data_IF_140094402610
#
_entry.id   IF_140094402610
#
_cell.length_a   1.000
_cell.length_b   1.000
_cell.length_c   1.000
_cell.angle_alpha   90.00
_cell.angle_beta   90.00
_cell.angle_gamma   90.00
#
_symmetry.space_group_name_H-M   'P 1'
#
loop_
_entity.id
_entity.type
_entity.pdbx_description
1 polymer ?
#
# COMPACT_ATOMS: atom_id res chain seq x y z
N UNK A 1 -34.41 -25.95 -35.94
CA UNK A 1 -34.58 -24.97 -34.70
C UNK A 1 -33.63 -25.21 -33.50
N UNK A 2 -33.20 -24.63 -32.60
CA UNK A 2 -32.16 -24.17 -31.48
C UNK A 2 -33.30 -24.82 -30.60
N UNK A 3 -32.47 -26.11 -29.68
CA UNK A 3 -33.28 -25.74 -28.56
C UNK A 3 -32.75 -25.42 -27.27
N UNK A 4 -33.25 -24.66 -26.88
CA UNK A 4 -33.01 -24.05 -25.47
C UNK A 4 -32.69 -24.27 -24.39
N UNK A 5 -31.44 -24.15 -23.79
CA UNK A 5 -30.79 -24.97 -22.83
C UNK A 5 -29.53 -26.12 -23.30
N UNK A 6 -29.29 -26.18 -24.29
CA UNK A 6 -28.22 -26.85 -24.56
C UNK A 6 -27.16 -26.32 -25.10
N UNK A 7 -25.82 -26.94 -25.11
CA UNK A 7 -24.52 -26.33 -25.21
C UNK A 7 -24.48 -26.43 -26.82
N UNK A 8 -24.42 -25.48 -27.08
CA UNK A 8 -23.92 -25.09 -28.79
C UNK A 8 -22.16 -25.28 -28.98
N UNK A 9 -21.81 -26.26 -29.71
CA UNK A 9 -20.57 -26.47 -30.23
C UNK A 9 -20.41 -25.87 -31.55
N UNK A 10 -19.20 -25.90 -32.18
CA UNK A 10 -18.43 -25.93 -33.05
C UNK A 10 -18.23 -26.89 -33.91
N UNK A 11 -18.28 -27.14 -35.39
CA UNK A 11 -18.28 -28.34 -36.05
C UNK A 11 -18.87 -27.52 -37.53
N UNK A 12 -18.74 -29.16 -38.51
CA UNK A 12 -18.60 -29.00 -39.79
C UNK A 12 -19.61 -30.12 -40.20
N UNK A 13 -20.58 -29.66 -41.10
CA UNK A 13 -21.67 -30.55 -41.81
C UNK A 13 -21.17 -30.54 -43.29
N UNK A 14 -21.47 -31.95 -43.54
CA UNK A 14 -21.45 -32.47 -45.02
C UNK A 14 -22.44 -31.85 -45.83
N UNK A 15 -21.98 -31.31 -47.29
CA UNK A 15 -23.27 -30.97 -48.13
C UNK A 15 -23.43 -31.98 -48.88
N UNK A 16 -22.92 -33.31 -49.56
CA UNK A 16 -22.99 -34.11 -50.76
C UNK A 16 -24.04 -34.72 -50.23
N UNK A 17 -25.09 -35.21 -51.23
CA UNK A 17 -26.11 -35.97 -51.69
C UNK A 17 -27.05 -36.14 -49.97
N UNK A 18 -27.60 -34.75 -49.77
CA UNK A 18 -28.58 -34.62 -48.66
C UNK A 18 -28.02 -34.76 -47.75
N UNK A 19 -27.15 -34.71 -47.12
CA UNK A 19 -26.07 -34.31 -45.85
C UNK A 19 -26.88 -34.54 -44.40
N UNK A 20 -26.45 -35.65 -44.19
CA UNK A 20 -27.11 -36.12 -42.62
C UNK A 20 -25.54 -36.35 -42.15
N UNK A 21 -24.69 -36.00 -42.27
CA UNK A 21 -22.98 -36.05 -41.09
C UNK A 21 -22.83 -35.25 -40.53
N UNK A 22 -22.37 -34.91 -39.35
CA UNK A 22 -22.26 -33.93 -38.54
C UNK A 22 -21.16 -34.10 -37.66
N UNK A 23 -19.61 -33.53 -37.36
CA UNK A 23 -19.05 -33.64 -36.62
C UNK A 23 -18.20 -32.30 -35.92
N UNK A 24 -17.65 -32.57 -34.91
CA UNK A 24 -17.08 -31.81 -34.11
C UNK A 24 -15.10 -32.13 -34.70
N UNK A 25 -14.90 -33.47 -34.92
CA UNK A 25 -13.20 -33.59 -35.25
C UNK A 25 -13.35 -34.31 -36.54
N UNK A 26 -12.81 -33.19 -37.66
CA UNK A 26 -13.00 -33.19 -38.77
C UNK A 26 -11.45 -34.10 -39.18
N UNK A 27 -10.64 -34.65 -38.54
CA UNK A 27 -9.98 -35.54 -38.50
C UNK A 27 -10.63 -37.34 -38.68
N UNK A 28 -10.99 -37.43 -37.52
CA UNK A 28 -12.30 -38.63 -37.38
C UNK A 28 -13.47 -38.85 -39.06
N UNK A 29 -14.09 -37.76 -39.13
CA UNK A 29 -15.18 -37.81 -39.73
C UNK A 29 -14.40 -37.81 -41.78
N UNK A 30 -13.27 -37.61 -41.99
CA UNK A 30 -12.26 -37.96 -43.43
C UNK A 30 -12.20 -39.35 -43.44
N UNK A 31 -11.96 -39.73 -42.23
CA UNK A 31 -11.55 -40.94 -42.74
C UNK A 31 -12.43 -42.78 -42.72
N UNK A 32 -13.48 -42.01 -41.25
CA UNK A 32 -14.11 -43.19 -40.85
C UNK A 32 -15.95 -43.01 -41.40
N UNK A 33 -15.55 -41.81 -42.17
CA UNK A 33 -17.31 -41.23 -42.14
C UNK A 33 -17.66 -41.26 -44.08
N UNK A 34 -16.34 -40.61 -44.42
CA UNK A 34 -17.15 -39.32 -45.28
C UNK A 34 -16.07 -40.35 -46.93
N UNK A 35 -15.31 -41.32 -46.23
CA UNK A 35 -14.39 -42.16 -46.99
C UNK A 35 -15.17 -43.19 -47.99
N UNK A 36 -15.82 -43.93 -46.98
CA UNK A 36 -16.95 -45.04 -47.42
C UNK A 36 -18.38 -44.96 -47.97
N UNK A 37 -18.88 -43.73 -47.34
CA UNK A 37 -20.15 -42.64 -48.04
C UNK A 37 -20.11 -42.43 -49.17
N UNK A 38 -18.82 -41.35 -49.78
CA UNK A 38 -19.10 -41.03 -50.52
C UNK A 38 -17.77 -41.20 -51.77
N UNK A 39 -16.65 -42.12 -51.21
CA UNK A 39 -15.48 -42.62 -52.28
C UNK A 39 -14.36 -41.70 -52.50
N UNK A 40 -14.53 -40.83 -51.70
CA UNK A 40 -13.80 -39.28 -52.25
C UNK A 40 -12.27 -39.30 -51.10
N UNK A 41 -11.33 -38.86 -51.82
CA UNK A 41 -10.19 -39.33 -50.92
C UNK A 41 -9.85 -37.92 -50.03
N UNK A 42 -9.29 -37.67 -48.76
CA UNK A 42 -9.34 -36.57 -48.09
C UNK A 42 -8.98 -35.10 -49.01
N UNK A 43 -7.63 -35.61 -49.78
CA UNK A 43 -6.90 -34.31 -50.58
C UNK A 43 -8.31 -33.32 -51.62
N UNK A 44 -9.50 -34.22 -51.55
CA UNK A 44 -10.55 -33.62 -52.46
C UNK A 44 -11.57 -33.07 -52.31
N UNK A 45 -11.69 -32.80 -50.55
CA UNK A 45 -11.79 -32.17 -49.85
C UNK A 45 -11.71 -30.84 -49.68
N UNK A 46 -10.78 -30.08 -49.67
CA UNK A 46 -9.92 -28.92 -49.75
C UNK A 46 -10.06 -28.41 -51.36
N UNK A 47 -10.61 -29.07 -52.48
CA UNK A 47 -10.47 -28.08 -53.86
C UNK A 47 -11.98 -27.39 -53.65
N UNK A 48 -11.80 -27.15 -54.71
CA UNK A 48 -12.22 -25.30 -55.06
C UNK A 48 -14.26 -25.30 -54.20
N UNK A 49 -14.58 -26.28 -54.30
CA UNK A 49 -15.62 -26.29 -53.78
C UNK A 49 -15.54 -27.34 -52.44
N UNK A 50 -15.77 -26.60 -51.21
CA UNK A 50 -15.17 -28.10 -50.21
C UNK A 50 -16.83 -28.55 -49.95
N UNK A 51 -16.51 -29.75 -49.44
CA UNK A 51 -17.91 -30.63 -49.34
C UNK A 51 -17.92 -30.74 -47.93
N UNK A 52 -17.54 -29.46 -47.12
CA UNK A 52 -17.93 -29.67 -45.61
C UNK A 52 -17.90 -28.14 -45.60
N UNK A 53 -18.96 -27.44 -44.82
CA UNK A 53 -19.99 -26.40 -44.62
C UNK A 53 -19.20 -26.26 -42.36
N UNK A 54 -19.08 -25.05 -42.94
CA UNK A 54 -19.02 -24.60 -41.14
C UNK A 54 -20.19 -24.76 -40.56
N UNK A 55 -20.68 -24.86 -39.23
CA UNK A 55 -21.73 -25.12 -38.60
C UNK A 55 -21.76 -24.91 -37.08
N UNK A 56 -22.70 -24.03 -36.33
CA UNK A 56 -23.10 -24.49 -35.03
C UNK A 56 -23.57 -25.91 -34.87
N UNK A 57 -23.33 -27.01 -34.13
CA UNK A 57 -24.01 -28.49 -33.38
C UNK A 57 -24.34 -28.10 -32.23
N UNK A 58 -25.79 -28.48 -32.12
CA UNK A 58 -26.31 -28.96 -30.90
C UNK A 58 -26.07 -30.45 -30.44
N UNK A 59 -26.16 -31.00 -29.60
CA UNK A 59 -25.91 -32.39 -29.09
C UNK A 59 -26.87 -32.97 -28.40
N UNK A 60 -28.02 -34.37 -28.59
CA UNK A 60 -28.17 -34.64 -28.20
C UNK A 60 -28.18 -36.58 -27.93
N UNK A 61 -28.67 -37.03 -26.92
CA UNK A 61 -28.36 -38.23 -25.91
C UNK A 61 -29.29 -38.95 -27.15
N UNK A 62 -28.89 -40.56 -28.18
CA UNK A 62 -29.34 -41.48 -28.69
C UNK A 62 -28.97 -42.58 -27.94
N UNK A 63 -29.28 -43.19 -26.75
CA UNK A 63 -29.13 -44.14 -26.28
C UNK A 63 -28.27 -44.63 -25.80
N UNK A 64 -27.29 -45.76 -25.08
CA UNK A 64 -26.29 -46.07 -24.46
C UNK A 64 -25.06 -45.10 -24.97
N UNK A 65 -24.35 -44.32 -24.76
CA UNK A 65 -23.11 -43.67 -25.02
C UNK A 65 -23.01 -43.06 -26.59
N UNK A 66 -24.22 -42.51 -27.37
CA UNK A 66 -24.28 -42.27 -28.68
C UNK A 66 -24.52 -40.59 -28.29
N UNK A 67 -23.53 -39.84 -28.91
CA UNK A 67 -24.23 -38.74 -29.26
C UNK A 67 -24.12 -38.14 -30.70
N UNK A 68 -25.44 -37.75 -30.83
CA UNK A 68 -25.96 -37.11 -32.29
C UNK A 68 -25.98 -35.49 -32.64
N UNK A 69 -25.23 -35.48 -33.75
CA UNK A 69 -25.36 -33.58 -33.49
C UNK A 69 -26.16 -33.45 -34.74
N UNK A 70 -26.49 -32.23 -34.64
CA UNK A 70 -27.81 -31.67 -35.71
C UNK A 70 -27.38 -29.90 -35.63
N UNK A 71 -27.42 -29.54 -36.85
CA UNK A 71 -27.40 -28.00 -37.65
C UNK A 71 -27.88 -27.38 -37.09
N UNK A 72 -27.56 -25.97 -35.87
CA UNK A 72 -28.61 -24.91 -35.63
C UNK A 72 -28.40 -24.13 -36.35
N UNK A 73 -27.49 -23.21 -36.92
CA UNK A 73 -26.91 -21.99 -37.42
C UNK A 73 -25.44 -22.35 -38.52
N UNK A 74 -26.14 -21.76 -39.58
CA UNK A 74 -25.01 -21.80 -40.75
C UNK A 74 -24.41 -20.11 -40.37
N UNK A 75 -23.05 -20.11 -40.24
CA UNK A 75 -22.00 -18.96 -40.11
C UNK A 75 -22.69 -18.39 -41.16
N UNK A 76 -23.16 -17.29 -40.94
CA UNK A 76 -23.30 -16.05 -41.88
C UNK A 76 -21.97 -14.95 -41.10
N UNK A 77 -21.08 -14.56 -41.74
CA UNK A 77 -20.10 -13.75 -41.07
C UNK A 77 -20.90 -12.67 -39.62
N UNK A 78 -20.61 -12.55 -39.21
CA UNK A 78 -20.65 -11.76 -37.68
C UNK A 78 -19.82 -11.73 -36.96
N UNK A 79 -17.91 -11.55 -37.36
CA UNK A 79 -17.13 -12.10 -36.35
C UNK A 79 -16.01 -10.98 -36.23
N UNK A 80 -16.08 -9.39 -36.68
CA UNK A 80 -15.85 -8.52 -36.38
C UNK A 80 -15.71 -7.41 -35.61
N UNK A 81 -16.75 -7.53 -35.31
CA UNK A 81 -16.43 -6.13 -34.51
C UNK A 81 -17.00 -5.63 -32.74
N UNK A 82 -17.31 -7.18 -32.73
CA UNK A 82 -17.51 -7.20 -31.23
C UNK A 82 -16.64 -7.12 -30.52
N UNK A 83 -15.38 -7.99 -30.98
CA UNK A 83 -13.76 -8.02 -30.34
C UNK A 83 -13.14 -7.10 -30.30
N UNK A 84 -13.39 -5.68 -31.23
CA UNK A 84 -12.78 -4.38 -31.27
C UNK A 84 -13.34 -3.94 -30.25
N UNK A 85 -14.76 -3.66 -30.21
CA UNK A 85 -15.57 -2.94 -28.99
C UNK A 85 -14.63 -3.96 -27.28
N UNK A 86 -14.73 -5.25 -27.30
CA UNK A 86 -14.55 -5.59 -26.07
C UNK A 86 -13.20 -5.43 -25.72
N UNK A 87 -11.67 -4.84 -26.75
CA UNK A 87 -10.64 -4.39 -26.58
C UNK A 87 -10.82 -3.34 -26.08
N UNK A 88 -11.39 -2.22 -26.84
CA UNK A 88 -11.72 -0.81 -26.40
C UNK A 88 -12.12 -0.57 -25.15
N UNK A 89 -13.43 -1.44 -24.58
CA UNK A 89 -13.52 -1.33 -22.80
C UNK A 89 -12.68 -1.75 -21.99
N UNK A 90 -12.13 -2.81 -22.37
CA UNK A 90 -11.15 -3.47 -21.37
C UNK A 90 -9.58 -2.23 -21.32
N UNK A 91 -9.12 -1.34 -22.16
CA UNK A 91 -8.36 -0.45 -22.53
C UNK A 91 -8.95 0.59 -20.98
N UNK A 92 -10.05 1.10 -21.47
CA UNK A 92 -10.82 2.70 -20.59
C UNK A 92 -10.93 1.85 -19.18
N UNK A 93 -11.73 0.41 -18.81
CA UNK A 93 -11.63 -0.19 -17.70
C UNK A 93 -10.14 -0.33 -17.06
N UNK A 94 -8.85 -0.53 -17.66
CA UNK A 94 -7.29 -0.21 -17.24
C UNK A 94 -7.33 0.80 -16.76
N UNK A 95 -7.26 1.58 -17.99
CA UNK A 95 -7.10 3.41 -17.64
C UNK A 95 -7.99 3.68 -15.96
N UNK A 96 -9.14 3.76 -16.10
CA UNK A 96 -9.54 3.79 -14.90
C UNK A 96 -9.17 3.43 -13.76
N UNK A 97 -8.55 2.16 -13.60
CA UNK A 97 -8.42 1.48 -12.52
C UNK A 97 -7.09 2.04 -12.10
N UNK A 98 -6.13 2.16 -13.31
CA UNK A 98 -4.87 2.94 -12.95
C UNK A 98 -4.96 4.41 -12.50
N UNK A 99 -6.16 5.26 -12.39
CA UNK A 99 -6.69 6.48 -11.89
C UNK A 99 -6.68 6.24 -10.68
N UNK A 100 -7.61 5.35 -10.16
CA UNK A 100 -8.29 4.88 -8.71
C UNK A 100 -7.37 4.62 -8.10
N UNK A 101 -5.78 3.86 -8.33
CA UNK A 101 -4.89 3.46 -7.60
C UNK A 101 -4.11 4.63 -7.59
N UNK A 102 -4.09 5.62 -8.64
CA UNK A 102 -2.75 6.49 -8.28
C UNK A 102 -4.20 7.67 -6.59
N UNK A 103 -4.99 7.69 -7.10
CA UNK A 103 -6.03 8.41 -6.00
C UNK A 103 -5.59 7.74 -4.67
N UNK A 104 -5.90 6.35 -4.88
CA UNK A 104 -5.77 5.84 -3.76
C UNK A 104 -4.69 5.96 -2.79
N UNK A 105 -3.39 6.05 -3.69
CA UNK A 105 -2.28 6.22 -3.26
C UNK A 105 -1.80 7.80 -2.90
N UNK A 106 -2.59 8.62 -3.11
CA UNK A 106 -2.35 10.07 -2.83
C UNK A 106 -3.38 10.10 -1.31
N UNK A 107 -4.38 9.28 -1.42
CA UNK A 107 -5.46 9.41 -0.27
C UNK A 107 -4.99 9.03 0.78
N UNK A 108 -4.00 8.09 0.61
CA UNK A 108 -3.36 7.16 1.85
C UNK A 108 -2.00 8.20 2.31
N UNK A 109 -1.33 8.66 1.61
CA UNK A 109 -0.54 9.57 1.96
C UNK A 109 -0.79 11.21 2.73
N UNK A 110 -2.33 11.76 1.61
CA UNK A 110 -2.63 12.58 3.24
C UNK A 110 -3.38 11.73 4.18
N UNK A 111 -3.88 10.84 4.51
CA UNK A 111 -3.92 9.97 5.57
C UNK A 111 -3.00 9.63 6.70
N UNK A 112 -1.28 9.07 6.09
CA UNK A 112 -0.50 9.02 6.78
C UNK A 112 0.17 10.41 7.46
N UNK A 113 -0.56 11.86 7.10
CA UNK A 113 0.03 13.00 7.55
C UNK A 113 -0.85 13.56 8.67
N UNK A 114 -2.38 12.97 8.77
CA UNK A 114 -2.71 12.96 9.84
C UNK A 114 -2.52 11.94 11.14
N UNK A 115 -2.10 12.33 12.33
CA UNK A 115 -1.90 11.54 13.32
C UNK A 115 -3.22 10.94 13.89
N UNK A 116 -3.33 9.38 13.46
CA UNK A 116 -4.56 8.43 13.97
C UNK A 116 -4.71 8.37 15.13
N UNK A 117 -5.64 8.03 15.64
CA UNK A 117 -5.92 7.34 16.94
C UNK A 117 -4.90 6.15 17.36
N UNK A 118 -4.44 6.77 18.92
CA UNK A 118 -2.95 5.47 19.48
C UNK A 118 -4.14 4.45 20.76
N UNK A 119 -4.87 4.57 20.31
CA UNK A 119 -6.52 3.73 21.41
C UNK A 119 -5.60 2.52 21.73
N UNK A 120 -4.93 1.81 20.48
CA UNK A 120 -4.89 0.34 20.48
C UNK A 120 -3.18 -0.02 21.00
N UNK A 121 -2.69 1.40 20.41
CA UNK A 121 -1.21 1.35 20.30
C UNK A 121 -0.74 1.01 21.72
N UNK A 122 0.93 0.11 21.81
CA UNK A 122 1.83 -0.01 23.09
C UNK A 122 1.75 1.06 23.81
N UNK A 123 2.51 2.29 23.06
CA UNK A 123 2.46 3.71 23.32
C UNK A 123 1.44 4.57 23.83
N UNK A 124 0.01 4.22 23.76
CA UNK A 124 -0.86 4.66 24.64
C UNK A 124 -1.37 3.91 25.93
N UNK A 125 -0.54 2.70 26.45
CA UNK A 125 -1.13 2.22 27.69
C UNK A 125 0.19 2.66 28.61
N UNK A 126 1.16 3.52 28.58
CA UNK A 126 2.08 4.23 29.78
C UNK A 126 1.30 5.33 30.62
N UNK A 127 1.06 5.00 31.51
CA UNK A 127 -0.02 5.47 32.50
C UNK A 127 -0.12 6.79 32.61
N UNK A 128 1.19 7.46 32.41
CA UNK A 128 1.44 8.39 32.70
C UNK A 128 1.12 9.78 31.48
N UNK A 129 0.90 9.09 30.36
CA UNK A 129 0.50 9.71 29.09
C UNK A 129 -1.07 9.65 28.92
N UNK A 130 -1.15 8.43 29.77
CA UNK A 130 -2.91 8.81 29.68
C UNK A 130 -3.97 9.72 31.19
N UNK A 131 -3.24 9.70 32.04
CA UNK A 131 -3.52 11.13 33.04
C UNK A 131 -3.37 12.41 32.62
N UNK A 132 -2.84 12.44 31.62
CA UNK A 132 -2.40 13.83 30.42
C UNK A 132 -3.07 14.01 29.45
N UNK A 133 -3.91 13.08 28.90
CA UNK A 133 -4.24 12.89 27.95
C UNK A 133 -3.87 13.59 26.46
N UNK A 134 -2.69 12.91 26.41
CA UNK A 134 -1.47 13.03 25.63
C UNK A 134 -1.99 12.55 24.16
N UNK A 135 -2.70 11.34 24.22
CA UNK A 135 -3.37 11.13 23.04
C UNK A 135 -4.22 11.53 22.57
N UNK A 136 -4.96 12.34 23.33
CA UNK A 136 -6.22 13.44 22.80
C UNK A 136 -5.52 14.52 22.24
N UNK A 137 -4.89 15.03 22.20
CA UNK A 137 -3.73 16.43 22.18
C UNK A 137 -3.20 15.98 21.18
N UNK A 138 -2.61 14.68 20.83
CA UNK A 138 -2.11 14.67 18.93
C UNK A 138 -3.07 13.89 17.87
N UNK A 139 -4.34 13.06 18.36
CA UNK A 139 -5.36 13.00 17.28
C UNK A 139 -5.55 14.05 16.48
N UNK A 140 -5.77 14.01 15.18
CA UNK A 140 -6.00 14.86 13.94
C UNK A 140 -5.13 15.73 14.29
N UNK A 141 -4.02 15.98 14.21
CA UNK A 141 -3.20 17.07 14.02
C UNK A 141 -1.96 16.43 12.40
N UNK A 142 -2.05 17.14 12.02
CA UNK A 142 -1.22 17.16 10.88
C UNK A 142 0.66 16.88 11.29
N UNK A 143 1.15 16.44 10.58
CA UNK A 143 2.83 16.07 10.67
C UNK A 143 3.69 17.60 10.71
N UNK A 144 2.77 18.58 9.61
CA UNK A 144 3.19 20.21 9.81
C UNK A 144 3.06 20.68 10.77
N UNK A 145 1.59 20.24 11.62
CA UNK A 145 1.82 20.95 12.39
C UNK A 145 2.40 20.71 13.66
N UNK A 146 2.54 19.54 13.97
CA UNK A 146 3.30 18.87 14.92
C UNK A 146 4.89 19.22 14.62
N UNK A 147 5.55 19.56 12.99
CA UNK A 147 6.80 19.65 13.32
C UNK A 147 7.04 21.63 13.55
N UNK A 148 6.05 22.15 13.54
CA UNK A 148 5.78 23.64 13.74
C UNK A 148 5.78 23.72 15.21
N UNK A 149 4.86 22.80 15.71
CA UNK A 149 4.97 23.12 17.55
C UNK A 149 6.26 22.50 18.16
N UNK A 150 7.16 22.37 17.62
CA UNK A 150 8.59 22.04 18.30
C UNK A 150 9.74 22.70 17.53
N UNK A 151 9.67 23.34 16.18
CA UNK A 151 10.86 23.12 15.30
C UNK A 151 11.65 24.41 16.28
N UNK A 152 12.28 24.43 16.52
CA UNK A 152 13.77 25.10 16.97
C UNK A 152 13.38 26.49 16.19
N UNK A 153 13.36 27.69 16.57
CA UNK A 153 13.82 29.03 15.83
C UNK A 153 15.04 28.99 15.27
N UNK A 154 14.93 29.83 14.07
CA UNK A 154 16.58 29.75 13.24
C UNK A 154 17.57 30.26 14.51
N UNK A 155 18.45 29.90 14.61
CA UNK A 155 20.41 30.37 15.40
C UNK A 155 20.32 31.61 15.18
N UNK A 156 20.28 32.16 14.27
CA UNK A 156 20.42 33.56 14.47
C UNK A 156 19.84 34.68 15.33
N UNK A 157 18.36 34.14 14.89
CA UNK A 157 17.09 34.42 15.93
C UNK A 157 17.45 34.33 17.51
N UNK A 158 18.23 32.76 17.77
CA UNK A 158 18.24 32.37 19.14
C UNK A 158 19.29 33.20 19.99
N UNK A 159 20.23 33.71 18.81
CA UNK A 159 21.66 34.34 19.32
C UNK A 159 21.40 35.53 18.94
N UNK A 160 20.47 36.20 19.17
CA UNK A 160 19.86 37.72 19.12
C UNK A 160 20.60 38.39 17.88
N UNK A 161 21.12 37.76 16.85
CA UNK A 161 21.05 38.72 16.02
C UNK A 161 19.98 38.88 14.85
N UNK A 162 18.90 39.77 15.50
CA UNK A 162 18.05 40.14 15.10
C UNK A 162 17.93 41.32 14.37
N UNK A 163 17.64 41.58 12.89
CA UNK A 163 17.25 42.69 12.50
C UNK A 163 16.18 43.00 12.98
N UNK A 164 16.07 44.26 12.86
CA UNK A 164 14.66 45.13 13.57
C UNK A 164 13.90 45.30 12.51
N UNK A 165 13.55 43.99 11.43
CA UNK A 165 12.53 43.76 10.59
C UNK A 165 11.79 42.37 10.82
N UNK A 166 12.76 41.63 11.27
CA UNK A 166 12.70 40.19 11.42
C UNK A 166 11.11 40.03 13.05
N UNK A 167 10.04 39.91 12.56
CA UNK A 167 9.12 39.55 13.60
C UNK A 167 9.39 38.34 14.30
N UNK A 168 10.44 38.88 15.34
CA UNK A 168 10.91 37.38 16.27
C UNK A 168 9.41 36.54 17.13
N UNK A 169 9.57 35.63 16.39
CA UNK A 169 7.75 35.10 16.75
C UNK A 169 7.54 35.34 17.95
N UNK A 170 7.78 35.37 18.99
CA UNK A 170 7.94 35.59 20.34
C UNK A 170 9.20 35.35 21.02
N UNK A 171 9.54 37.50 21.51
CA UNK A 171 10.85 37.90 22.24
C UNK A 171 10.57 37.22 23.50
N UNK A 172 9.62 36.33 24.39
CA UNK A 172 9.85 36.08 25.66
C UNK A 172 9.74 34.50 25.56
N UNK A 173 9.69 33.65 24.17
CA UNK A 173 10.21 32.51 23.78
C UNK A 173 11.58 32.42 23.70
N UNK A 174 12.10 33.60 23.08
CA UNK A 174 13.41 33.57 22.93
C UNK A 174 14.54 33.71 24.34
N UNK A 175 13.96 34.56 24.97
CA UNK A 175 14.40 34.94 26.36
C UNK A 175 14.56 33.53 27.44
N UNK A 176 12.92 32.91 27.13
CA UNK A 176 13.13 31.60 28.08
C UNK A 176 14.40 29.95 27.26
N UNK A 177 14.31 30.07 26.14
CA UNK A 177 15.39 29.34 25.54
C UNK A 177 16.82 29.59 26.00
N UNK A 178 16.88 31.06 26.07
CA UNK A 178 18.52 31.39 26.28
C UNK A 178 18.65 30.93 27.82
N UNK A 179 17.52 31.43 28.59
CA UNK A 179 17.70 31.18 30.18
C UNK A 179 18.17 29.57 30.66
N UNK A 180 16.75 28.98 30.03
CA UNK A 180 17.09 27.42 29.98
C UNK A 180 18.20 26.67 29.64
N UNK A 181 18.80 27.32 28.64
CA UNK A 181 20.28 26.72 28.08
C UNK A 181 21.28 27.28 28.89
N UNK A 182 21.43 28.34 29.66
CA UNK A 182 22.47 28.84 30.41
C UNK A 182 22.37 27.86 32.14
N UNK A 183 21.00 27.95 32.06
CA UNK A 183 20.52 27.19 33.44
C UNK A 183 20.91 25.72 33.15
N UNK A 184 20.79 25.19 31.96
CA UNK A 184 21.66 23.68 31.40
C UNK A 184 22.99 23.50 31.67
N UNK A 185 23.68 24.72 31.18
CA UNK A 185 24.97 24.59 31.17
C UNK A 185 25.67 24.81 32.70
N UNK A 186 25.32 25.69 32.91
CA UNK A 186 25.57 25.69 34.66
C UNK A 186 25.50 24.59 35.50
N UNK A 187 24.36 24.01 34.91
CA UNK A 187 24.09 22.78 35.86
C UNK A 187 25.05 21.53 35.22
N UNK A 188 25.46 21.04 34.34
CA UNK A 188 26.47 20.70 33.64
C UNK A 188 27.10 20.79 34.12
N UNK A 189 27.83 22.17 34.21
CA UNK A 189 29.26 22.38 34.88
C UNK A 189 29.67 22.25 36.17
N UNK A 190 28.11 22.00 37.18
CA UNK A 190 28.15 21.43 38.38
C UNK A 190 28.56 19.92 38.27
N UNK A 191 27.95 19.10 37.49
CA UNK A 191 27.66 17.55 37.15
C UNK A 191 28.78 16.84 36.58
N UNK A 192 29.56 17.71 35.84
CA UNK A 192 30.58 17.38 34.96
C UNK A 192 31.94 16.97 35.40
N UNK A 193 32.29 15.39 35.51
CA UNK A 193 33.76 15.03 35.90
C UNK A 193 35.03 16.19 35.88
N UNK A 194 35.14 16.78 34.82
CA UNK A 194 36.24 17.59 34.42
C UNK A 194 35.84 19.38 35.16
N UNK A 195 35.01 18.82 36.08
CA UNK A 195 34.73 20.81 36.34
C UNK A 195 35.06 20.63 37.57
N UNK A 196 36.02 21.96 38.15
CA UNK A 196 36.59 21.85 39.21
C UNK A 196 35.58 22.44 40.65
N UNK A 197 33.93 22.04 40.48
CA UNK A 197 32.89 22.76 41.66
C UNK A 197 32.09 20.99 42.10
N UNK A 198 32.74 19.99 41.68
CA UNK A 198 32.02 18.88 41.60
C UNK A 198 30.95 18.24 42.77
N UNK A 199 29.76 17.88 42.51
CA UNK A 199 29.06 17.20 43.41
C UNK A 199 28.39 15.66 43.24
N UNK A 200 28.58 14.73 42.05
CA UNK A 200 28.27 13.47 41.45
C UNK A 200 29.56 12.32 41.18
N UNK A 201 29.55 12.31 42.91
CA UNK A 201 30.46 11.37 43.24
C UNK A 201 29.94 9.88 42.78
N UNK A 202 31.25 8.92 42.05
CA UNK A 202 31.01 7.22 41.58
C UNK A 202 30.21 6.99 42.53
N UNK A 203 30.46 6.71 43.69
CA UNK A 203 29.45 6.17 44.71
C UNK A 203 28.34 6.36 44.49
N UNK A 204 27.78 7.45 44.60
CA UNK A 204 26.15 7.67 44.19
C UNK A 204 25.58 7.44 42.70
N UNK A 205 26.48 7.24 42.14
CA UNK A 205 26.16 6.62 40.66
C UNK A 205 25.92 5.34 40.91
N UNK A 206 27.12 4.44 41.88
CA UNK A 206 26.79 3.34 41.90
C UNK A 206 25.86 2.69 43.05
N UNK A 207 25.23 3.61 43.85
CA UNK A 207 24.26 3.34 44.72
C UNK A 207 22.82 3.83 43.61
N UNK A 208 22.76 4.77 42.90
CA UNK A 208 21.57 4.30 41.89
C UNK A 208 21.49 3.46 40.97
N UNK A 209 22.91 2.80 40.84
CA UNK A 209 22.32 2.07 39.81
C UNK A 209 22.03 0.31 40.48
N UNK A 210 22.56 0.35 41.75
CA UNK A 210 22.31 -0.68 42.54
C UNK A 210 20.57 -0.88 42.59
N UNK A 211 19.79 0.27 42.99
CA UNK A 211 18.09 0.60 43.50
C UNK A 211 17.71 0.29 41.64
N UNK A 212 18.38 0.43 40.83
CA UNK A 212 18.23 0.43 39.33
C UNK A 212 18.31 -0.98 38.80
N UNK A 213 19.33 -1.48 39.36
CA UNK A 213 19.49 -2.89 38.68
C UNK A 213 18.87 -4.32 39.64
N UNK A 214 18.08 -3.90 40.76
CA UNK A 214 17.09 -4.42 41.52
C UNK A 214 15.63 -4.69 41.01
N UNK A 215 15.64 -3.87 40.05
CA UNK A 215 14.43 -3.52 39.20
C UNK A 215 13.82 -3.75 37.94
N UNK A 216 14.81 -3.64 37.36
CA UNK A 216 14.90 -4.19 35.59
C UNK A 216 16.37 -4.65 35.21
N UNK A 217 16.12 -6.01 35.00
CA UNK A 217 16.69 -6.77 34.32
C UNK A 217 17.71 -6.77 33.16
N UNK A 218 17.37 -5.63 32.37
CA UNK A 218 18.05 -5.54 31.21
C UNK A 218 18.55 -3.87 30.21
N UNK A 219 17.89 -2.69 31.69
CA UNK A 219 18.31 -1.80 30.73
C UNK A 219 19.82 -1.17 30.59
N UNK A 220 20.56 -0.68 30.10
CA UNK A 220 21.95 0.24 30.40
C UNK A 220 21.86 0.93 31.61
N UNK A 221 22.86 0.84 32.94
CA UNK A 221 22.94 1.68 33.80
C UNK A 221 23.35 2.91 33.54
N UNK A 222 22.80 3.59 34.79
CA UNK A 222 23.25 5.29 34.94
C UNK A 222 24.88 5.28 34.48
N UNK A 223 25.31 5.67 33.64
CA UNK A 223 26.84 6.21 33.45
C UNK A 223 26.98 6.95 33.80
N UNK A 224 28.26 6.89 34.94
CA UNK A 224 28.60 7.86 35.63
C UNK A 224 28.85 9.64 34.53
N UNK A 225 28.88 9.37 33.26
CA UNK A 225 29.43 10.39 32.72
C UNK A 225 27.82 10.74 31.36
N UNK A 226 27.99 11.32 31.44
CA UNK A 226 27.14 12.50 30.18
C UNK A 226 28.66 12.78 29.28
N UNK A 227 28.33 12.35 28.00
CA UNK A 227 29.71 12.96 27.22
C UNK A 227 29.63 14.22 26.42
N UNK A 228 30.28 15.04 26.50
CA UNK A 228 30.03 16.64 26.29
C UNK A 228 29.70 16.19 25.12
N UNK A 229 30.10 15.67 24.50
CA UNK A 229 29.22 15.53 22.99
C UNK A 229 28.32 15.39 22.21
N UNK A 230 27.22 14.68 23.22
CA UNK A 230 25.73 14.57 23.50
C UNK A 230 25.21 15.83 23.73
N UNK A 231 25.67 16.60 24.86
CA UNK A 231 24.93 17.87 25.51
C UNK A 231 23.98 18.51 24.52
N UNK A 232 24.54 19.03 23.19
CA UNK A 232 24.03 19.57 22.17
C UNK A 232 22.71 19.22 21.99
N UNK A 233 23.12 18.07 21.74
CA UNK A 233 21.39 17.03 21.18
C UNK A 233 20.72 16.95 22.68
N UNK A 234 20.93 16.74 24.21
CA UNK A 234 20.09 16.56 24.97
C UNK A 234 19.40 18.17 25.16
N UNK A 235 20.18 19.45 24.94
CA UNK A 235 19.95 20.61 25.24
C UNK A 235 18.81 21.19 23.66
N UNK A 236 19.20 20.38 22.64
CA UNK A 236 18.09 20.61 21.44
C UNK A 236 17.07 20.22 22.42
N UNK A 237 16.94 18.70 22.56
CA UNK A 237 15.28 18.11 23.10
C UNK A 237 14.76 18.81 24.02
N UNK A 238 15.10 19.35 24.96
CA UNK A 238 14.18 20.51 25.89
C UNK A 238 14.31 21.24 25.58
N UNK A 239 14.83 22.49 24.65
CA UNK A 239 14.36 23.89 24.10
C UNK A 239 13.06 23.38 22.90
N UNK A 240 13.38 22.07 22.29
CA UNK A 240 12.45 21.46 21.86
C UNK A 240 10.95 21.55 22.49
N UNK A 241 10.60 20.74 23.86
CA UNK A 241 9.83 20.32 24.61
C UNK A 241 9.55 22.03 25.13
N UNK A 242 10.31 23.02 25.86
CA UNK A 242 9.71 23.64 26.22
C UNK A 242 9.29 24.77 25.16
N UNK A 243 9.78 24.77 23.83
CA UNK A 243 8.96 25.69 22.74
C UNK A 243 7.34 24.80 22.84
N UNK A 244 7.32 23.35 22.74
CA UNK A 244 5.36 23.03 22.29
C UNK A 244 5.19 23.29 23.93
N UNK A 245 5.69 23.48 25.24
CA UNK A 245 4.95 23.97 26.16
C UNK A 245 4.58 25.22 25.56
N UNK A 246 5.42 25.84 25.25
CA UNK A 246 5.25 27.70 24.78
C UNK A 246 3.72 27.84 23.67
N UNK A 247 4.20 27.19 22.92
CA UNK A 247 3.04 27.13 21.93
C UNK A 247 1.72 26.60 21.95
N UNK A 248 1.43 25.23 22.51
CA UNK A 248 0.42 24.69 22.81
C UNK A 248 -0.17 24.45 24.48
N UNK A 249 0.64 24.59 25.13
CA UNK A 249 -0.35 25.09 26.44
C UNK A 249 -0.26 25.98 27.21
#
# INVERSE_FOLDING_TARGET
>A
RPIDGLAVYNGDACTHDGGRFYTRRLRTLKYEQLFPAHGKKARQHRAAAPLLQRCKLQTYFTGKGWIRYFAVMKDTDRGTDTTASITALKSDLLQDLEQDIRRAEEDLEEQARVVQDFGDSRSARAPWLKTLDFPGHLRGLKDDAIKVSYTLSPKRVLDGDVDENDDAEHPDLVWILNAAEAMLQDAYELCSDTSPGWRMIQQRANMLNEFYAGGSGNSAGFRCFNNASTLPSYFANIKQLLIYFFRVV
#
